data_IF_728770682922
#
_entry.id   IF_728770682922
#
_cell.length_a   1.000
_cell.length_b   1.000
_cell.length_c   1.000
_cell.angle_alpha   90.00
_cell.angle_beta   90.00
_cell.angle_gamma   90.00
#
_symmetry.space_group_name_H-M   'P 1'
#
loop_
_entity.id
_entity.type
_entity.pdbx_description
1 polymer ?
#
# COMPACT_ATOMS: atom_id res chain seq x y z
N UNK A 1 15.55 6.43 15.31
CA UNK A 1 15.31 6.17 13.86
C UNK A 1 14.67 4.53 13.65
N UNK A 2 13.69 4.21 12.98
CA UNK A 2 12.82 2.43 13.20
C UNK A 2 12.39 2.30 11.90
N UNK A 3 12.17 1.04 11.03
CA UNK A 3 11.40 0.84 9.88
C UNK A 3 11.06 -0.07 10.03
N UNK A 4 9.39 0.40 9.23
CA UNK A 4 8.25 -0.76 9.45
C UNK A 4 8.04 -0.96 7.73
N UNK A 5 8.20 -2.12 8.02
CA UNK A 5 7.92 -3.20 6.66
C UNK A 5 5.89 -3.39 6.70
N UNK A 6 5.16 -3.43 5.82
CA UNK A 6 3.86 -3.53 5.36
C UNK A 6 3.21 -2.35 6.08
N UNK A 7 1.94 -2.36 6.28
CA UNK A 7 1.08 -1.16 6.71
C UNK A 7 0.90 -1.67 8.30
N UNK A 8 0.68 -2.92 8.68
CA UNK A 8 0.33 -3.13 10.30
C UNK A 8 1.35 -2.68 10.92
N UNK A 9 2.56 -3.16 10.73
CA UNK A 9 3.82 -3.05 11.64
C UNK A 9 4.11 -0.66 11.67
N UNK A 10 3.81 -0.32 10.17
CA UNK A 10 3.67 0.75 10.20
C UNK A 10 2.64 2.09 11.18
N UNK A 11 1.26 1.01 11.68
CA UNK A 11 0.53 1.35 11.89
C UNK A 11 0.79 1.27 13.52
N UNK A 12 1.61 0.52 13.83
CA UNK A 12 1.55 0.11 15.61
C UNK A 12 2.77 1.05 15.63
N UNK A 13 3.82 1.22 14.62
CA UNK A 13 5.26 2.08 14.96
C UNK A 13 4.51 3.83 15.57
N UNK A 14 3.54 4.34 14.53
CA UNK A 14 3.11 5.48 14.14
C UNK A 14 2.19 5.38 15.67
N UNK A 15 1.68 4.59 15.88
CA UNK A 15 0.88 5.00 17.12
C UNK A 15 1.38 4.68 18.58
N UNK A 16 3.13 4.13 18.25
CA UNK A 16 3.62 3.72 19.74
C UNK A 16 4.54 5.46 19.99
N UNK A 17 5.27 5.93 19.05
CA UNK A 17 5.80 7.12 18.64
C UNK A 17 5.87 7.50 18.28
N UNK A 18 5.60 9.27 18.83
CA UNK A 18 5.22 10.69 18.16
C UNK A 18 6.81 11.18 17.91
N UNK A 19 7.55 10.84 18.39
CA UNK A 19 9.11 11.45 18.42
C UNK A 19 10.30 10.94 18.04
N UNK A 20 9.99 9.14 17.94
CA UNK A 20 10.98 8.81 17.08
C UNK A 20 10.78 8.88 15.61
N UNK A 21 11.53 9.25 14.24
CA UNK A 21 11.10 9.36 13.25
C UNK A 21 10.95 7.85 12.61
N UNK A 22 10.16 7.33 12.01
CA UNK A 22 9.25 6.27 11.43
C UNK A 22 9.77 5.91 10.02
N UNK A 23 10.31 5.27 9.55
CA UNK A 23 10.30 4.89 8.16
C UNK A 23 9.58 3.63 7.93
N UNK A 24 8.65 4.22 6.81
CA UNK A 24 7.94 2.76 6.09
C UNK A 24 8.36 2.17 4.38
N UNK A 25 8.01 0.76 4.38
CA UNK A 25 8.17 0.68 3.20
C UNK A 25 7.32 -0.78 2.87
N UNK A 26 6.71 -0.71 1.68
CA UNK A 26 5.62 -2.17 1.37
C UNK A 26 4.45 -1.49 1.77
N UNK A 27 3.94 -0.39 1.98
CA UNK A 27 2.56 0.72 2.07
C UNK A 27 2.16 1.00 1.17
N UNK A 28 0.83 0.24 0.07
CA UNK A 28 0.49 0.52 -0.75
C UNK A 28 -0.23 2.41 -1.21
N UNK A 29 -1.47 2.54 0.22
CA UNK A 29 -1.86 3.78 0.24
C UNK A 29 -1.47 4.56 1.63
N UNK A 30 -0.28 5.21 2.08
CA UNK A 30 0.03 5.89 2.93
C UNK A 30 -0.97 6.71 3.83
N UNK A 31 -1.90 7.28 3.05
CA UNK A 31 -2.53 8.30 3.24
C UNK A 31 -4.17 7.94 3.34
N UNK A 32 -4.50 6.76 2.71
CA UNK A 32 -5.34 6.30 3.12
C UNK A 32 -5.80 5.29 4.60
N UNK A 33 -3.77 4.55 4.92
CA UNK A 33 -3.57 4.22 5.61
C UNK A 33 -3.10 5.15 7.11
N UNK A 34 -3.81 6.24 6.69
CA UNK A 34 -3.70 7.27 8.03
C UNK A 34 -2.17 7.30 8.92
N UNK A 35 -1.13 7.04 7.92
CA UNK A 35 0.47 7.65 7.85
C UNK A 35 1.04 8.53 7.78
N UNK A 36 0.46 9.13 6.86
CA UNK A 36 1.13 10.56 6.55
C UNK A 36 -0.45 11.78 5.99
N UNK A 37 -0.69 12.99 6.11
CA UNK A 37 -1.58 13.93 5.86
C UNK A 37 -1.43 13.98 3.74
N UNK A 38 -0.23 13.62 3.36
CA UNK A 38 -0.23 13.74 2.12
C UNK A 38 1.41 13.13 1.82
N UNK A 39 0.98 12.87 0.22
CA UNK A 39 2.55 12.11 -0.06
C UNK A 39 3.47 13.01 -0.17
N UNK A 40 3.44 14.32 -0.65
CA UNK A 40 4.25 15.35 -0.66
C UNK A 40 4.44 15.74 0.86
N UNK A 41 3.65 16.15 1.46
CA UNK A 41 4.04 16.60 3.36
C UNK A 41 3.42 15.59 4.03
N UNK A 42 4.33 14.64 4.58
CA UNK A 42 3.72 13.84 5.36
C UNK A 42 3.13 14.12 6.87
N UNK A 43 3.44 15.46 7.64
CA UNK A 43 2.43 15.91 8.03
C UNK A 43 3.42 15.66 9.87
N UNK A 44 4.05 15.41 10.24
CA UNK A 44 5.10 14.40 11.24
C UNK A 44 6.00 13.60 11.30
N UNK A 45 6.03 12.67 12.35
CA UNK A 45 8.02 11.43 12.17
C UNK A 45 7.35 10.37 11.59
N UNK A 46 6.51 10.41 10.46
CA UNK A 46 6.01 9.05 9.76
C UNK A 46 6.67 9.74 8.14
N UNK A 47 7.56 9.06 7.16
CA UNK A 47 7.53 8.80 5.93
C UNK A 47 7.60 7.98 5.41
N UNK A 48 8.43 7.35 4.40
CA UNK A 48 8.66 6.65 3.72
C UNK A 48 9.20 5.98 1.95
N UNK A 49 8.63 4.98 1.64
CA UNK A 49 8.07 4.33 0.19
C UNK A 49 6.38 3.67 0.10
N UNK A 50 6.16 3.59 -1.06
CA UNK A 50 5.02 3.47 -1.51
C UNK A 50 5.13 2.19 -2.55
N UNK A 51 4.88 0.88 -2.74
CA UNK A 51 4.84 0.12 -3.22
C UNK A 51 3.60 -0.01 -4.62
N UNK A 52 2.47 1.31 -4.49
CA UNK A 52 1.76 1.08 -5.66
C UNK A 52 2.48 1.64 -6.76
N UNK A 53 1.91 0.98 -8.16
CA UNK A 53 2.24 1.09 -9.14
C UNK A 53 0.79 1.59 -9.98
N UNK A 54 0.52 2.94 -10.45
CA UNK A 54 -0.88 3.50 -10.88
C UNK A 54 -0.74 2.45 -12.24
N UNK A 55 -0.38 1.78 -12.85
CA UNK A 55 -0.54 1.04 -13.89
C UNK A 55 -0.64 -0.82 -13.52
N UNK A 56 -0.51 -0.71 -12.00
CA UNK A 56 -0.35 -2.23 -12.19
C UNK A 56 -1.39 -3.26 -12.45
N UNK A 57 -3.15 -2.78 -12.11
CA UNK A 57 -4.04 -3.82 -12.50
C UNK A 57 -4.50 -3.55 -14.00
N UNK A 58 -3.74 -2.50 -14.71
CA UNK A 58 -3.87 -2.47 -16.33
C UNK A 58 -2.84 -3.52 -16.86
N UNK A 59 -1.58 -3.53 -16.29
CA UNK A 59 -0.75 -4.20 -16.69
C UNK A 59 -1.01 -5.82 -16.44
N UNK A 60 -1.36 -6.13 -15.10
CA UNK A 60 -1.84 -7.55 -15.13
C UNK A 60 -2.95 -7.81 -15.97
N UNK A 61 -4.23 -7.30 -16.44
CA UNK A 61 -5.44 -7.56 -16.95
C UNK A 61 -4.54 -7.75 -18.70
N UNK A 62 -3.82 -6.79 -19.04
CA UNK A 62 -3.66 -7.03 -20.44
C UNK A 62 -2.52 -8.33 -20.58
N UNK A 63 -1.79 -8.68 -19.72
CA UNK A 63 -0.95 -10.25 -19.30
C UNK A 63 -1.90 -11.16 -19.70
N UNK A 64 -2.95 -11.13 -18.16
CA UNK A 64 -3.97 -12.10 -18.58
C UNK A 64 -4.57 -12.24 -19.98
N UNK A 65 -4.63 -11.19 -20.46
CA UNK A 65 -5.72 -11.03 -21.96
C UNK A 65 -4.29 -11.59 -22.92
N UNK A 66 -3.00 -11.63 -22.68
CA UNK A 66 -1.97 -11.89 -23.69
C UNK A 66 -1.82 -13.54 -24.13
N UNK A 67 -1.68 -14.22 -22.02
CA UNK A 67 -1.59 -15.44 -21.80
C UNK A 67 -2.82 -16.49 -22.42
N UNK A 68 -4.01 -15.82 -21.60
CA UNK A 68 -5.42 -16.78 -21.28
C UNK A 68 -6.62 -16.17 -22.30
N UNK A 69 -5.97 -16.04 -23.83
CA UNK A 69 -6.72 -15.38 -25.18
C UNK A 69 -8.53 -15.49 -25.14
N UNK A 70 -8.78 -16.84 -24.04
CA UNK A 70 -10.19 -17.13 -24.07
C UNK A 70 -11.19 -16.77 -22.56
N UNK A 71 -10.18 -16.11 -21.64
CA UNK A 71 -10.31 -15.87 -20.51
C UNK A 71 -11.90 -15.01 -20.88
N UNK A 72 -12.57 -15.32 -20.41
CA UNK A 72 -13.72 -14.20 -19.75
C UNK A 72 -14.54 -13.35 -18.14
N UNK A 73 -13.66 -14.55 -17.48
CA UNK A 73 -14.19 -13.83 -16.34
C UNK A 73 -13.01 -13.94 -15.17
N UNK A 74 -12.80 -12.76 -14.72
CA UNK A 74 -11.18 -12.80 -13.83
C UNK A 74 -12.24 -12.96 -12.08
N UNK A 75 -11.63 -13.78 -11.16
CA UNK A 75 -12.18 -14.12 -10.10
C UNK A 75 -10.66 -13.53 -9.29
N UNK A 76 -10.94 -12.07 -8.31
CA UNK A 76 -9.96 -11.89 -7.38
C UNK A 76 -9.91 -11.96 -6.14
N UNK A 77 -9.32 -12.67 -5.11
CA UNK A 77 -9.71 -12.78 -4.32
C UNK A 77 -8.39 -11.86 -3.26
N UNK A 78 -9.58 -11.31 -2.04
CA UNK A 78 -8.60 -10.37 -1.62
C UNK A 78 -9.09 -10.52 -0.29
N UNK A 79 -8.21 -10.11 0.75
CA UNK A 79 -8.29 -9.79 2.85
C UNK A 79 -9.40 -8.61 3.32
N UNK A 80 -10.67 -8.63 3.67
CA UNK A 80 -11.72 -7.58 4.04
C UNK A 80 -10.54 -6.68 4.50
N UNK A 81 -10.05 -7.25 5.28
CA UNK A 81 -9.42 -6.50 6.63
C UNK A 81 -8.01 -5.48 6.24
N UNK A 82 -7.88 -5.41 4.91
CA UNK A 82 -6.77 -5.26 3.98
C UNK A 82 -7.14 -3.98 3.10
N UNK A 83 -7.57 -2.59 3.68
CA UNK A 83 -8.70 -1.30 3.04
C UNK A 83 -8.01 -1.46 1.20
N UNK A 84 -6.50 -1.38 1.50
CA UNK A 84 -5.99 -1.31 0.15
C UNK A 84 -6.19 -2.43 -1.54
N UNK A 85 -7.05 -3.69 -0.69
CA UNK A 85 -7.50 -4.52 -1.65
C UNK A 85 -8.63 -5.25 -1.91
N UNK A 86 -9.45 -4.34 -1.46
CA UNK A 86 -11.12 -3.72 -1.80
C UNK A 86 -11.23 -3.03 -3.31
N UNK A 87 -11.46 -4.33 -3.58
CA UNK A 87 -11.89 -3.84 -5.55
C UNK A 87 -13.51 -3.10 -5.73
#
# INVERSE_FOLDING_TARGET
>A
VVLAIARPSAQSLANTTQTTPVIFSAVTDPVSAKLVESREHPGGNVTGTSDQSSDAISTQINLIKKVLLKAKTIGILYTQSEPNSVV
#
